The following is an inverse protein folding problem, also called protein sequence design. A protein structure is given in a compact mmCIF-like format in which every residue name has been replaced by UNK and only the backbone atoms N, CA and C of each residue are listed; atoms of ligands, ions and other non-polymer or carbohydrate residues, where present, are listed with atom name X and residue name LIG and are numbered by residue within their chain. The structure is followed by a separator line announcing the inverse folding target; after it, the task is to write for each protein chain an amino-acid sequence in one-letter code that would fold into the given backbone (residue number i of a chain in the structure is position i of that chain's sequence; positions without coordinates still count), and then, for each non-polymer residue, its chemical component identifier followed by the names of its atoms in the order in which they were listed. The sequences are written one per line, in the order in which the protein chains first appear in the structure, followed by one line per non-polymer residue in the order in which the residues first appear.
data_IF_479074393845
#
_entry.id   IF_479074393845
#
_cell.length_a   1.000
_cell.length_b   1.000
_cell.length_c   1.000
_cell.angle_alpha   90.00
_cell.angle_beta   90.00
_cell.angle_gamma   90.00
#
_symmetry.space_group_name_H-M   'P 1'
#
loop_
_entity.id
_entity.type
_entity.pdbx_description
1 polymer ?
#
# COMPACT_ATOMS: atom_id res chain seq x y z
N UNK A 1 -26.16 1.54 -26.53
CA UNK A 1 -24.81 1.39 -26.38
C UNK A 1 -23.59 1.81 -25.01
N UNK A 2 -23.30 0.75 -24.58
CA UNK A 2 -22.70 1.34 -23.33
C UNK A 2 -21.04 1.98 -23.79
N UNK A 3 -20.96 3.09 -23.15
CA UNK A 3 -19.92 3.64 -22.86
C UNK A 3 -18.43 3.06 -22.53
N UNK A 4 -17.40 2.72 -22.89
CA UNK A 4 -16.36 2.57 -21.98
C UNK A 4 -15.22 3.34 -21.61
N UNK A 5 -14.82 2.98 -20.07
CA UNK A 5 -14.14 3.89 -19.79
C UNK A 5 -12.50 3.43 -20.24
N UNK A 6 -11.20 4.07 -20.19
CA UNK A 6 -9.89 3.68 -20.14
C UNK A 6 -9.72 2.54 -19.71
N UNK A 7 -8.71 1.77 -20.63
CA UNK A 7 -8.24 0.55 -20.56
C UNK A 7 -7.38 0.32 -19.23
N UNK A 8 -7.42 -0.60 -18.74
CA UNK A 8 -6.85 -0.48 -17.28
C UNK A 8 -7.99 -0.19 -16.39
N UNK A 9 -8.61 0.66 -16.04
CA UNK A 9 -10.07 0.64 -15.51
C UNK A 9 -11.10 -0.60 -14.87
N UNK A 10 -11.25 -0.52 -13.63
CA UNK A 10 -12.12 -1.53 -12.82
C UNK A 10 -13.18 -1.30 -13.07
N UNK A 11 -13.88 -2.34 -14.01
CA UNK A 11 -15.27 -2.44 -13.99
C UNK A 11 -16.22 -3.34 -13.36
N UNK A 12 -17.46 -3.49 -13.18
CA UNK A 12 -17.99 -4.67 -13.34
C UNK A 12 -19.00 -4.59 -14.68
N UNK A 13 -19.20 -5.64 -15.25
CA UNK A 13 -20.48 -5.41 -16.50
C UNK A 13 -20.71 -6.39 -16.05
N UNK A 14 -22.15 -6.45 -16.58
CA UNK A 14 -23.18 -7.56 -16.84
C UNK A 14 -23.71 -7.91 -18.57
N UNK A 15 -23.25 -9.15 -18.71
CA UNK A 15 -23.11 -9.62 -20.36
C UNK A 15 -24.08 -10.64 -20.32
N UNK A 16 -25.18 -10.33 -21.98
CA UNK A 16 -25.65 -11.89 -22.20
C UNK A 16 -24.38 -12.93 -22.10
N UNK A 17 -25.40 -13.88 -21.86
CA UNK A 17 -24.12 -15.21 -22.69
C UNK A 17 -25.14 -15.96 -23.63
N UNK A 18 -24.56 -16.65 -24.31
CA UNK A 18 -25.20 -17.66 -25.43
C UNK A 18 -26.63 -18.03 -25.03
N UNK A 19 -27.47 -17.80 -26.18
CA UNK A 19 -28.44 -17.85 -26.06
C UNK A 19 -28.52 -19.65 -25.71
N UNK A 20 -29.56 -20.23 -25.10
CA UNK A 20 -29.40 -21.29 -24.09
C UNK A 20 -28.89 -21.57 -23.11
N UNK A 21 -28.12 -20.23 -22.76
CA UNK A 21 -27.33 -20.29 -21.48
C UNK A 21 -28.19 -20.14 -20.32
N UNK A 22 -27.82 -20.88 -19.28
CA UNK A 22 -28.58 -21.01 -17.84
C UNK A 22 -27.80 -20.20 -16.61
N UNK A 23 -27.52 -19.41 -15.63
CA UNK A 23 -28.42 -18.02 -16.23
C UNK A 23 -27.41 -17.74 -17.77
N UNK A 24 -28.82 -16.39 -18.35
CA UNK A 24 -28.63 -16.17 -19.36
C UNK A 24 -27.50 -14.89 -19.67
N UNK A 25 -27.26 -14.01 -18.03
CA UNK A 25 -26.80 -13.13 -17.47
C UNK A 25 -25.59 -13.17 -17.40
N UNK A 26 -24.37 -12.93 -16.76
CA UNK A 26 -23.32 -13.43 -16.25
C UNK A 26 -22.33 -11.63 -15.95
N UNK A 27 -21.91 -11.82 -14.78
CA UNK A 27 -21.53 -10.24 -14.35
C UNK A 27 -19.40 -10.77 -14.80
N UNK A 28 -18.89 -10.07 -15.43
CA UNK A 28 -17.44 -9.84 -14.96
C UNK A 28 -17.02 -8.39 -14.78
N UNK A 29 -16.14 -8.91 -13.46
CA UNK A 29 -16.01 -7.87 -12.53
C UNK A 29 -14.04 -8.11 -12.60
N UNK A 30 -13.53 -7.23 -12.64
CA UNK A 30 -12.11 -6.97 -13.58
C UNK A 30 -11.53 -5.58 -14.08
N UNK A 31 -10.20 -5.64 -14.75
CA UNK A 31 -9.62 -4.77 -15.46
C UNK A 31 -9.55 -4.92 -16.96
N UNK A 32 -10.43 -3.41 -17.72
CA UNK A 32 -10.93 -3.61 -18.69
C UNK A 32 -9.29 -3.58 -19.79
N UNK A 33 -9.43 -4.95 -20.29
CA UNK A 33 -7.95 -4.90 -21.24
C UNK A 33 -8.19 -4.50 -22.52
N UNK A 34 -8.87 -4.72 -23.20
CA UNK A 34 -9.92 -4.68 -24.02
C UNK A 34 -11.47 -4.06 -24.71
N UNK A 35 -11.52 -2.95 -25.73
CA UNK A 35 -12.86 -2.94 -26.13
C UNK A 35 -13.42 -3.46 -27.49
N UNK A 36 -12.42 -3.66 -28.12
CA UNK A 36 -12.52 -3.98 -29.26
C UNK A 36 -11.56 -5.21 -29.99
N UNK A 37 -12.26 -5.88 -30.91
CA UNK A 37 -13.12 -6.37 -31.39
C UNK A 37 -13.72 -7.46 -30.35
N UNK A 38 -13.55 -7.83 -29.25
CA UNK A 38 -14.50 -7.85 -28.25
C UNK A 38 -13.72 -8.07 -27.20
N UNK A 39 -15.04 -7.47 -25.83
CA UNK A 39 -14.54 -6.82 -24.41
C UNK A 39 -13.75 -8.27 -23.59
N UNK A 40 -12.63 -7.62 -22.96
CA UNK A 40 -11.67 -8.07 -22.55
C UNK A 40 -12.04 -7.79 -21.13
N UNK A 41 -11.71 -8.47 -20.13
CA UNK A 41 -12.07 -8.04 -18.44
C UNK A 41 -10.97 -9.42 -18.10
N UNK A 42 -9.87 -8.78 -17.41
CA UNK A 42 -9.32 -9.96 -16.50
C UNK A 42 -9.96 -9.47 -15.12
N UNK A 43 -10.09 -10.92 -14.50
CA UNK A 43 -10.51 -10.85 -13.18
C UNK A 43 -9.52 -11.04 -12.18
N UNK A 44 -9.85 -10.51 -10.78
CA UNK A 44 -8.90 -10.89 -9.63
C UNK A 44 -7.69 -12.17 -10.03
N UNK A 45 -8.46 -13.11 -10.61
CA UNK A 45 -7.27 -14.42 -10.30
C UNK A 45 -6.72 -14.65 -11.92
N UNK A 46 -6.71 -13.21 -12.16
CA UNK A 46 -6.06 -13.36 -13.62
C UNK A 46 -6.58 -14.03 -14.81
N UNK A 47 -7.63 -15.24 -14.70
CA UNK A 47 -9.09 -15.05 -15.71
C UNK A 47 -9.20 -14.39 -16.66
N UNK A 48 -9.09 -14.32 -18.19
CA UNK A 48 -9.63 -13.61 -18.53
C UNK A 48 -11.18 -13.29 -19.09
N UNK A 49 -11.90 -12.58 -18.98
CA UNK A 49 -13.04 -12.87 -19.66
C UNK A 49 -13.62 -12.58 -21.20
N UNK A 50 -14.27 -13.31 -21.83
CA UNK A 50 -14.26 -12.24 -23.20
C UNK A 50 -15.88 -12.20 -23.77
N UNK A 51 -16.39 -11.43 -24.23
CA UNK A 51 -17.76 -11.16 -24.72
C UNK A 51 -17.47 -9.42 -25.67
N UNK A 52 -18.77 -10.31 -26.42
CA UNK A 52 -18.91 -8.90 -27.47
C UNK A 52 -19.56 -7.94 -26.76
N UNK A 53 -19.17 -6.63 -27.21
CA UNK A 53 -19.41 -5.37 -27.04
C UNK A 53 -21.13 -4.70 -27.18
N UNK A 54 -21.77 -5.71 -28.16
CA UNK A 54 -23.45 -5.93 -28.46
C UNK A 54 -23.63 -6.62 -26.96
N UNK A 55 -23.64 -7.58 -26.11
CA UNK A 55 -23.66 -8.35 -25.64
C UNK A 55 -23.76 -7.51 -24.10
N UNK A 56 -23.18 -6.33 -23.68
CA UNK A 56 -22.76 -5.64 -22.55
C UNK A 56 -24.45 -4.85 -22.39
N UNK A 57 -24.99 -5.34 -21.02
CA UNK A 57 -26.13 -4.59 -20.54
C UNK A 57 -26.36 -3.76 -19.50
N UNK A 58 -25.59 -4.07 -18.53
CA UNK A 58 -24.89 -3.01 -17.72
C UNK A 58 -23.27 -2.49 -17.56
N UNK A 59 -22.97 -1.60 -17.23
CA UNK A 59 -21.49 -1.60 -17.04
C UNK A 59 -21.33 -0.47 -15.83
N UNK A 60 -20.38 -0.64 -14.58
CA UNK A 60 -20.45 0.31 -13.91
C UNK A 60 -18.80 0.50 -13.48
N UNK A 61 -18.12 2.14 -13.65
CA UNK A 61 -16.72 1.78 -13.13
C UNK A 61 -16.88 1.51 -11.30
N UNK A 62 -16.08 0.77 -10.91
CA UNK A 62 -16.00 0.62 -9.99
C UNK A 62 -14.71 1.23 -9.10
N UNK A 63 -14.70 1.98 -7.82
CA UNK A 63 -13.51 1.50 -7.31
C UNK A 63 -12.67 0.96 -7.08
N UNK A 64 -11.21 1.39 -6.33
CA UNK A 64 -10.15 0.15 -6.08
C UNK A 64 -10.73 -1.17 -5.14
N UNK A 65 -10.32 -1.96 -5.48
CA UNK A 65 -10.47 -2.71 -4.47
C UNK A 65 -10.39 -2.25 -3.13
N UNK A 66 -11.75 -2.55 -1.96
CA UNK A 66 -11.30 -2.01 -0.70
C UNK A 66 -10.24 -2.65 -0.21
N UNK A 67 -9.58 -2.17 0.33
CA UNK A 67 -8.01 -2.59 1.06
C UNK A 67 -8.20 -3.04 2.60
N UNK A 68 -8.01 -4.22 2.27
CA UNK A 68 -8.75 -5.19 3.51
C UNK A 68 -7.41 -4.92 4.66
N UNK A 69 -7.56 -5.22 6.24
CA UNK A 69 -6.79 -4.60 7.36
C UNK A 69 -5.40 -5.69 7.33
N UNK A 70 -5.42 -7.15 6.89
CA UNK A 70 -4.78 -7.96 6.49
C UNK A 70 -3.74 -7.56 5.42
N UNK A 71 -4.18 -6.95 4.39
CA UNK A 71 -3.40 -6.30 3.20
C UNK A 71 -2.17 -5.19 3.49
N UNK A 72 -2.89 -4.76 4.52
CA UNK A 72 -2.59 -2.81 5.27
C UNK A 72 -1.59 -3.51 6.40
N UNK A 73 -1.82 -4.80 6.98
CA UNK A 73 -0.68 -5.28 7.58
C UNK A 73 0.16 -5.67 6.68
N UNK A 74 0.31 -6.37 5.99
CA UNK A 74 1.31 -7.13 4.95
C UNK A 74 2.34 -5.94 4.14
N UNK A 75 2.03 -5.18 4.05
CA UNK A 75 2.51 -4.15 2.98
C UNK A 75 3.37 -3.19 4.38
N UNK A 76 2.70 -3.18 4.94
CA UNK A 76 3.65 -2.41 6.40
C UNK A 76 4.37 -3.19 6.88
N UNK A 77 4.17 -4.70 7.14
CA UNK A 77 5.37 -5.24 7.24
C UNK A 77 7.08 -5.37 6.38
N UNK A 78 6.53 -5.46 5.18
CA UNK A 78 7.03 -5.15 3.64
C UNK A 78 7.66 -3.84 3.94
N UNK A 79 7.41 -2.81 4.33
CA UNK A 79 7.89 -1.57 4.30
C UNK A 79 8.78 -1.25 5.65
N UNK A 80 8.36 -1.89 6.86
CA UNK A 80 9.44 -2.07 7.70
C UNK A 80 10.46 -2.99 7.61
N UNK A 81 10.35 -4.20 6.92
CA UNK A 81 11.77 -4.83 6.73
C UNK A 81 12.79 -4.15 5.35
N UNK A 82 11.99 -3.65 5.01
CA UNK A 82 13.12 -2.15 3.58
C UNK A 82 13.64 -1.41 4.68
N UNK A 83 13.62 -1.22 5.61
CA UNK A 83 14.22 -0.03 6.30
C UNK A 83 13.82 -0.42 8.11
N UNK A 84 14.91 -1.46 8.68
CA UNK A 84 14.83 -2.12 9.87
C UNK A 84 15.11 -1.51 10.93
N UNK A 85 15.85 -0.34 10.84
CA UNK A 85 16.25 0.52 11.30
C UNK A 85 17.42 -0.59 12.12
N UNK A 86 18.87 0.13 13.26
CA UNK A 86 19.53 -0.43 13.44
C UNK A 86 19.48 -1.16 14.93
N UNK A 87 18.28 -1.30 15.61
CA UNK A 87 18.02 -1.62 16.56
C UNK A 87 16.29 -2.20 16.45
N UNK A 88 15.81 -3.18 16.39
CA UNK A 88 14.37 -3.55 16.57
C UNK A 88 13.76 -4.91 17.46
N UNK A 89 12.82 -4.77 18.15
CA UNK A 89 12.09 -5.74 18.89
C UNK A 89 10.83 -5.53 18.82
N UNK A 90 10.54 -6.81 19.06
CA UNK A 90 8.35 -7.08 19.04
C UNK A 90 8.27 -7.08 20.93
N UNK A 91 7.46 -6.08 20.37
CA UNK A 91 6.52 -6.15 22.25
C UNK A 91 4.87 -6.32 21.29
N UNK A 92 4.26 -6.89 22.51
CA UNK A 92 2.51 -7.43 22.26
C UNK A 92 2.02 -7.19 20.93
N UNK A 93 2.84 -7.59 19.90
CA UNK A 93 2.39 -7.23 18.10
C UNK A 93 2.74 -5.68 17.46
N UNK A 94 3.35 -5.22 18.15
CA UNK A 94 4.04 -3.90 18.04
C UNK A 94 5.55 -4.46 17.54
N UNK A 95 5.65 -3.81 15.91
CA UNK A 95 7.28 -4.06 15.97
C UNK A 95 8.31 -2.25 16.17
N UNK A 96 8.90 -2.53 16.80
CA UNK A 96 9.63 -1.54 17.53
C UNK A 96 10.71 -1.00 16.36
N UNK A 97 10.93 0.25 15.80
CA UNK A 97 12.36 -0.23 14.88
C UNK A 97 12.57 1.61 15.29
N UNK A 98 14.37 1.10 15.96
CA UNK A 98 15.20 2.18 16.38
C UNK A 98 16.42 2.47 15.14
N UNK A 99 16.68 3.69 14.41
CA UNK A 99 17.96 3.83 13.90
C UNK A 99 18.98 4.83 14.65
N UNK A 100 19.93 4.67 15.59
CA UNK A 100 20.81 5.51 16.14
C UNK A 100 21.58 6.05 15.78
N UNK A 101 21.68 6.86 14.26
CA UNK A 101 22.34 7.67 13.95
C UNK A 101 21.38 9.07 14.12
N UNK A 102 22.14 10.13 13.73
CA UNK A 102 21.37 11.15 14.22
C UNK A 102 20.25 11.66 12.98
N UNK A 103 19.52 12.58 12.81
CA UNK A 103 18.90 12.90 12.06
C UNK A 103 19.84 13.61 11.28
N UNK A 104 20.71 13.18 10.10
CA UNK A 104 21.25 14.50 9.32
C UNK A 104 20.70 15.08 8.63
N UNK A 105 20.46 16.67 9.37
CA UNK A 105 19.72 17.89 9.14
C UNK A 105 18.44 18.41 9.60
N UNK A 106 18.28 19.08 9.54
CA UNK A 106 16.86 19.73 10.41
C UNK A 106 15.51 19.31 9.36
N UNK A 107 14.56 18.68 10.22
CA UNK A 107 14.03 18.67 9.71
C UNK A 107 13.95 17.06 8.94
N UNK A 108 14.57 15.79 9.06
CA UNK A 108 15.00 14.39 7.86
C UNK A 108 13.66 13.90 8.32
N UNK A 109 12.29 14.14 7.75
CA UNK A 109 10.94 13.25 7.46
C UNK A 109 11.62 11.48 7.14
N UNK A 110 12.78 11.50 6.57
CA UNK A 110 13.50 9.88 6.47
C UNK A 110 13.29 9.31 8.05
N UNK A 111 13.85 10.22 8.92
CA UNK A 111 13.67 9.34 10.56
C UNK A 111 12.75 8.45 10.56
N UNK A 112 11.58 9.14 10.11
CA UNK A 112 9.93 8.46 11.04
C UNK A 112 9.85 6.85 10.56
N UNK A 113 10.27 6.89 9.78
CA UNK A 113 9.91 4.82 8.99
C UNK A 113 10.79 4.12 9.82
N UNK A 114 12.21 4.58 10.05
CA UNK A 114 13.28 4.06 10.79
C UNK A 114 13.38 3.88 12.27
N UNK A 115 12.56 4.68 12.89
CA UNK A 115 12.13 5.33 14.38
C UNK A 115 10.92 5.30 14.35
N UNK A 116 10.24 4.21 14.52
CA UNK A 116 8.90 3.90 15.19
C UNK A 116 8.54 3.03 15.32
N UNK A 117 7.08 3.03 16.27
CA UNK A 117 6.66 1.30 16.88
C UNK A 117 5.48 1.57 15.47
N UNK A 118 5.50 0.55 15.11
CA UNK A 118 4.22 -0.12 14.20
C UNK A 118 3.19 -1.41 14.48
N UNK A 119 2.19 -1.12 14.66
CA UNK A 119 1.29 -2.48 15.09
C UNK A 119 1.23 -3.73 13.89
N UNK A 120 1.92 -4.32 13.92
CA UNK A 120 1.83 -5.19 12.42
C UNK A 120 1.53 -6.57 12.95
N UNK A 121 1.16 -6.80 14.32
CA UNK A 121 -0.01 -8.26 14.19
C UNK A 121 -1.25 -7.38 14.95
N UNK A 122 -1.91 -8.61 14.52
CA UNK A 122 -3.53 -8.43 14.79
C UNK A 122 -3.55 -8.49 16.53
N UNK A 123 -2.49 -8.96 17.15
CA UNK A 123 -2.94 -8.47 18.31
C UNK A 123 -2.11 -7.27 19.26
N UNK A 124 -1.96 -6.38 18.46
CA UNK A 124 -1.13 -5.14 18.60
C UNK A 124 -2.56 -4.29 19.62
N UNK A 125 -2.20 -3.69 20.84
CA UNK A 125 -2.76 -2.91 21.72
C UNK A 125 -2.32 -1.66 22.06
N UNK A 126 -3.31 -0.74 22.32
CA UNK A 126 -2.61 0.42 23.15
C UNK A 126 -2.24 0.26 24.36
N UNK A 127 -2.65 -0.70 25.17
CA UNK A 127 -2.42 -1.10 26.60
C UNK A 127 -0.51 -1.11 26.21
N UNK A 128 -0.37 -1.50 25.53
CA UNK A 128 1.32 -1.46 25.46
C UNK A 128 2.22 -0.38 25.28
N UNK A 129 1.55 1.16 25.13
CA UNK A 129 2.14 2.00 24.53
C UNK A 129 3.01 2.66 25.93
N UNK A 130 2.65 2.39 26.94
CA UNK A 130 3.89 2.74 28.60
C UNK A 130 4.93 2.07 28.56
N UNK A 131 4.73 0.94 27.59
CA UNK A 131 5.93 0.06 27.62
C UNK A 131 7.11 0.18 26.35
N UNK A 132 6.02 0.27 25.41
CA UNK A 132 6.82 0.64 24.54
C UNK A 132 7.83 2.39 24.46
N UNK A 133 7.18 3.53 24.73
CA UNK A 133 7.43 4.60 25.71
C UNK A 133 8.88 4.37 26.33
N UNK A 134 8.50 3.06 27.60
CA UNK A 134 10.10 2.96 28.44
C UNK A 134 10.99 2.22 27.56
N UNK A 135 10.88 2.15 26.63
CA UNK A 135 11.78 1.26 25.55
C UNK A 135 12.45 2.21 24.73
N UNK A 136 11.59 2.93 24.31
CA UNK A 136 12.25 4.53 23.48
C UNK A 136 13.25 5.10 24.34
N UNK A 137 12.60 5.45 25.63
CA UNK A 137 13.45 6.84 26.82
C UNK A 137 14.35 5.81 27.03
N UNK A 138 14.84 4.35 27.44
CA UNK A 138 15.95 3.90 27.73
C UNK A 138 17.07 3.87 26.90
N UNK A 139 16.39 4.51 25.42
CA UNK A 139 17.66 4.61 24.75
C UNK A 139 18.35 6.21 24.16
N UNK A 140 17.52 6.64 25.16
CA UNK A 140 17.45 8.46 25.13
C UNK A 140 16.56 8.85 23.79
N UNK A 141 15.27 8.17 23.31
CA UNK A 141 14.86 8.20 22.23
C UNK A 141 13.52 8.99 22.11
N UNK A 142 12.98 9.64 21.56
CA UNK A 142 11.52 10.07 21.28
C UNK A 142 10.60 8.83 20.75
N UNK A 143 9.42 8.95 21.69
CA UNK A 143 9.00 7.37 21.49
C UNK A 143 8.05 7.88 20.50
N UNK A 144 7.88 7.09 19.09
CA UNK A 144 7.27 7.55 18.27
C UNK A 144 5.79 6.14 17.84
N UNK A 145 4.65 6.41 17.49
CA UNK A 145 3.86 5.25 17.40
C UNK A 145 3.49 5.67 15.70
N UNK A 146 3.77 4.93 14.70
CA UNK A 146 3.18 4.67 13.44
C UNK A 146 1.93 3.92 13.10
N UNK A 147 0.78 4.91 12.88
CA UNK A 147 -0.80 3.55 13.02
C UNK A 147 -1.34 4.15 11.79
N UNK A 148 -1.06 3.40 11.17
CA UNK A 148 -1.94 2.69 9.57
C UNK A 148 -3.15 3.10 10.03
N UNK A 149 -4.09 3.34 8.80
CA UNK A 149 -5.76 4.18 9.29
C UNK A 149 -5.85 2.31 9.46
N UNK A 150 -6.67 2.24 9.84
CA UNK A 150 -7.87 0.79 10.31
C UNK A 150 -7.22 -0.17 10.73
N UNK A 151 -6.24 -0.08 10.87
CA UNK A 151 -5.60 -1.36 12.18
C UNK A 151 -5.94 -0.76 13.46
N UNK A 152 -5.64 0.78 13.89
CA UNK A 152 -5.92 1.03 15.63
C UNK A 152 -6.47 2.20 14.78
N UNK A 153 -7.62 2.66 16.42
CA UNK A 153 -7.98 3.86 16.45
C UNK A 153 -7.74 4.60 17.53
N UNK A 154 -6.75 5.41 16.91
CA UNK A 154 -5.90 6.45 18.10
C UNK A 154 -7.05 7.65 18.53
N UNK A 155 -7.05 7.49 19.99
CA UNK A 155 -7.80 8.61 20.43
C UNK A 155 -8.62 10.06 19.81
N UNK A 156 -9.25 10.35 20.29
CA UNK A 156 -9.79 11.08 19.76
C UNK A 156 -9.17 12.91 19.96
N UNK A 157 -8.39 12.96 21.01
CA UNK A 157 -7.64 13.65 21.90
C UNK A 157 -6.22 13.88 20.74
N UNK A 158 -5.95 12.56 20.14
CA UNK A 158 -4.90 12.90 19.55
C UNK A 158 -4.36 13.10 18.27
N UNK A 159 -3.30 13.96 18.34
CA UNK A 159 -3.04 14.72 17.03
C UNK A 159 -1.80 14.38 16.14
N UNK A 160 -1.98 13.84 15.41
CA UNK A 160 -0.68 13.39 14.11
C UNK A 160 0.28 14.36 14.32
N UNK A 161 1.38 13.62 14.83
CA UNK A 161 2.83 15.07 14.25
C UNK A 161 3.22 15.17 12.44
N UNK A 162 2.87 13.78 11.96
CA UNK A 162 3.16 13.57 10.49
C UNK A 162 2.34 12.62 9.95
N UNK A 163 1.55 12.94 8.72
CA UNK A 163 0.90 11.75 8.03
C UNK A 163 1.79 11.28 6.43
N UNK A 164 1.70 10.38 6.37
CA UNK A 164 2.17 9.65 5.28
C UNK A 164 1.15 9.12 4.35
N UNK A 165 1.49 8.99 3.11
CA UNK A 165 0.61 8.18 2.10
C UNK A 165 0.85 6.94 1.63
N UNK A 166 0.82 5.77 2.11
CA UNK A 166 1.16 4.81 0.98
C UNK A 166 0.39 4.33 -0.18
N UNK A 167 1.09 4.54 -1.42
CA UNK A 167 0.77 4.21 -2.62
C UNK A 167 1.06 3.19 -3.30
N UNK A 168 0.14 2.44 -4.43
CA UNK A 168 1.16 1.02 -4.51
C UNK A 168 0.60 0.46 -5.91
N UNK A 169 1.39 0.27 -6.64
CA UNK A 169 0.67 0.03 -7.68
C UNK A 169 1.45 -1.88 -8.31
N UNK A 170 0.59 -2.72 -8.96
CA UNK A 170 0.91 -3.59 -9.59
C UNK A 170 2.21 -3.91 -10.47
N UNK A 171 2.92 -4.88 -10.65
CA UNK A 171 4.40 -4.34 -11.16
C UNK A 171 4.39 -5.50 -12.29
N UNK A 172 4.35 -5.33 -13.87
CA UNK A 172 4.17 -6.63 -14.77
C UNK A 172 5.38 -7.07 -14.55
N UNK A 173 5.10 -8.53 -14.88
CA UNK A 173 6.09 -9.73 -14.77
C UNK A 173 7.31 -10.03 -16.19
N UNK A 174 6.84 -9.06 -16.66
CA UNK A 174 7.71 -8.77 -18.46
C UNK A 174 8.51 -6.59 -18.18
N UNK A 175 9.12 -6.70 -18.06
CA UNK A 175 9.69 -5.55 -18.66
C UNK A 175 11.11 -5.02 -19.53
N UNK A 176 10.63 -4.23 -20.48
CA UNK A 176 12.11 -4.08 -21.86
C UNK A 176 13.19 -3.58 -21.31
N UNK A 177 12.97 -3.27 -19.95
CA UNK A 177 14.83 -1.91 -20.04
C UNK A 177 15.03 -2.33 -18.68
N UNK A 178 17.12 -2.25 -18.76
CA UNK A 178 17.39 -2.17 -17.79
C UNK A 178 17.70 -1.55 -16.59
N UNK A 179 16.64 -1.08 -15.61
CA UNK A 179 16.86 -0.38 -14.49
C UNK A 179 17.55 -0.50 -13.68
N UNK A 180 17.65 0.71 -12.79
CA UNK A 180 18.66 0.82 -11.55
C UNK A 180 17.94 0.44 -10.59
N UNK A 181 18.90 0.02 -9.59
CA UNK A 181 18.24 0.02 -8.61
C UNK A 181 18.31 0.63 -6.73
N UNK A 182 19.46 2.15 -7.63
CA UNK A 182 19.92 2.97 -6.62
C UNK A 182 17.93 3.96 -5.90
N UNK A 183 17.95 3.65 -4.66
CA UNK A 183 16.72 3.88 -4.22
C UNK A 183 15.39 3.29 -4.27
N UNK A 184 15.55 1.53 -4.71
CA UNK A 184 14.76 0.87 -4.28
C UNK A 184 15.07 -0.37 -3.78
N UNK A 185 14.08 -1.61 -2.93
CA UNK A 185 14.35 -2.26 -2.37
C UNK A 185 13.12 -3.38 -2.59
N UNK A 186 13.45 -4.89 -2.46
CA UNK A 186 12.77 -5.91 -2.50
C UNK A 186 12.32 -6.36 -1.57
N UNK A 187 11.06 -6.49 -0.89
CA UNK A 187 11.28 -7.12 0.53
C UNK A 187 9.76 -8.12 0.39
N UNK A 188 9.74 -9.10 1.21
CA UNK A 188 8.70 -10.17 1.06
C UNK A 188 7.75 -10.01 2.23
N UNK A 189 6.12 -9.74 2.03
CA UNK A 189 5.84 -9.94 3.06
C UNK A 189 5.21 -11.00 3.29
N UNK A 190 4.39 -11.12 4.80
CA UNK A 190 4.11 -12.16 4.97
C UNK A 190 2.68 -12.95 4.34
N UNK A 191 1.81 -12.48 3.48
CA UNK A 191 1.26 -12.96 2.61
C UNK A 191 1.64 -13.51 1.50
N UNK A 192 3.22 -13.57 0.94
CA UNK A 192 3.63 -14.29 0.57
C UNK A 192 3.78 -13.37 -1.25
N UNK A 193 3.33 -12.03 -0.73
CA UNK A 193 3.63 -10.79 -1.50
C UNK A 193 5.13 -10.39 -1.63
N UNK A 194 5.92 -10.29 -2.85
CA UNK A 194 7.15 -9.63 -2.98
C UNK A 194 7.02 -8.27 -3.60
N UNK A 195 7.43 -7.34 -2.61
CA UNK A 195 7.05 -5.46 -2.84
C UNK A 195 8.32 -5.00 -3.26
N UNK A 196 8.37 -3.97 -4.07
CA UNK A 196 9.47 -3.11 -4.52
C UNK A 196 9.14 -2.00 -3.85
N UNK A 197 9.61 -1.60 -2.80
CA UNK A 197 9.74 0.02 -1.93
C UNK A 197 10.59 0.74 -3.15
N UNK A 198 10.09 1.95 -3.69
CA UNK A 198 10.57 2.93 -4.71
C UNK A 198 10.96 3.90 -3.36
N UNK A 199 11.88 4.97 -3.67
CA UNK A 199 11.94 6.19 -2.94
C UNK A 199 11.80 7.13 -4.13
N UNK A 200 11.56 7.04 -5.30
CA UNK A 200 10.53 8.24 -6.02
C UNK A 200 9.81 6.97 -6.70
N UNK A 201 9.06 7.59 -7.93
CA UNK A 201 7.70 7.10 -8.89
C UNK A 201 9.10 7.25 -10.03
N UNK A 202 9.67 6.15 -10.34
CA UNK A 202 10.15 6.00 -11.37
C UNK A 202 10.40 4.36 -11.79
N UNK A 203 9.98 4.90 -13.56
CA UNK A 203 9.99 3.25 -14.51
C UNK A 203 11.26 2.06 -14.07
N UNK A 204 12.60 3.02 -14.16
CA UNK A 204 13.54 2.24 -13.19
C UNK A 204 13.96 1.56 -12.32
N UNK A 205 12.91 2.20 -11.16
CA UNK A 205 13.04 1.48 -10.41
C UNK A 205 12.33 -0.12 -9.91
N UNK A 206 10.92 0.45 -11.10
CA UNK A 206 9.82 -0.74 -11.23
C UNK A 206 10.41 -1.73 -12.16
N UNK A 207 11.26 -1.84 -13.10
CA UNK A 207 11.80 -2.61 -13.78
C UNK A 207 12.64 -3.39 -12.92
N UNK A 208 13.47 -2.83 -12.25
CA UNK A 208 14.51 -3.44 -11.03
C UNK A 208 13.95 -4.56 -10.05
N UNK A 209 12.71 -4.09 -9.96
CA UNK A 209 12.13 -4.90 -8.39
C UNK A 209 11.37 -6.07 -9.31
N UNK A 210 10.68 -5.85 -10.95
CA UNK A 210 9.98 -6.56 -11.57
C UNK A 210 11.08 -7.67 -11.91
N UNK A 211 12.59 -7.90 -12.07
CA UNK A 211 13.61 -8.83 -12.06
C UNK A 211 14.13 -9.29 -11.10
N UNK A 212 13.68 -8.55 -10.14
CA UNK A 212 13.47 -9.24 -8.51
C UNK A 212 12.37 -10.36 -7.85
N UNK A 213 11.42 -10.03 -9.27
CA UNK A 213 10.68 -11.04 -8.88
C UNK A 213 9.16 -10.10 -8.07
N UNK A 214 9.52 -8.83 -7.39
CA UNK A 214 8.62 -7.90 -7.24
C UNK A 214 7.15 -8.19 -8.17
N UNK A 215 6.27 -8.27 -7.42
CA UNK A 215 4.69 -8.36 -8.27
C UNK A 215 3.76 -7.20 -8.01
N UNK A 216 4.25 -6.73 -7.07
CA UNK A 216 3.82 -5.23 -6.29
C UNK A 216 4.82 -4.00 -6.36
N UNK A 217 4.57 -2.76 -5.76
CA UNK A 217 5.46 -1.65 -5.56
C UNK A 217 4.42 -0.78 -4.80
N UNK A 218 4.98 -0.23 -3.96
CA UNK A 218 5.03 1.08 -3.44
C UNK A 218 5.74 2.01 -2.91
N UNK A 219 5.02 2.89 -2.95
CA UNK A 219 5.98 4.53 -2.44
C UNK A 219 5.25 5.02 -1.45
N UNK A 220 5.97 5.79 -0.68
CA UNK A 220 5.81 6.71 0.70
C UNK A 220 5.78 8.02 0.66
N UNK A 221 4.61 8.79 0.87
CA UNK A 221 5.23 9.73 0.59
C UNK A 221 5.03 10.94 1.81
N UNK A 222 5.10 12.28 1.76
CA UNK A 222 4.04 13.06 3.14
C UNK A 222 2.85 13.17 2.59
N UNK A 223 2.14 14.08 3.06
CA UNK A 223 0.61 14.04 3.09
C UNK A 223 0.86 15.76 2.26
N UNK A 224 1.76 16.22 2.73
CA UNK A 224 2.11 17.88 1.69
C UNK A 224 2.53 17.44 0.45
N UNK A 225 3.04 16.09 0.02
CA UNK A 225 3.68 16.23 -1.48
C UNK A 225 3.02 15.91 -2.86
N UNK A 226 1.97 17.08 -2.80
CA UNK A 226 1.25 16.63 -4.11
C UNK A 226 1.77 16.19 -5.18
N UNK A 227 3.29 17.11 -5.46
CA UNK A 227 4.05 16.82 -6.51
C UNK A 227 4.49 15.28 -7.08
N UNK A 228 5.23 15.00 -6.33
CA UNK A 228 5.36 13.50 -6.42
C UNK A 228 4.34 12.54 -6.59
N UNK A 229 2.52 12.47 -5.51
CA UNK A 229 2.32 12.41 -5.62
C UNK A 229 1.45 12.41 -7.21
N UNK A 230 1.13 13.58 -7.55
CA UNK A 230 0.45 13.54 -8.90
C UNK A 230 1.64 12.26 -9.93
N UNK A 231 3.19 13.03 -9.98
CA UNK A 231 3.93 11.90 -10.86
C UNK A 231 3.59 10.38 -10.92
N UNK A 232 3.36 9.98 -9.27
CA UNK A 232 2.81 8.57 -9.07
C UNK A 232 1.75 7.93 -9.55
N UNK A 233 0.66 9.13 -9.56
CA UNK A 233 -0.73 8.62 -10.16
C UNK A 233 -0.29 8.39 -11.70
N UNK A 234 0.51 9.42 -12.28
CA UNK A 234 0.76 9.23 -13.81
C UNK A 234 1.64 7.81 -14.49
N UNK A 235 2.02 7.47 -13.14
CA UNK A 235 2.56 5.90 -12.78
C UNK A 235 1.95 4.90 -12.75
N UNK A 236 0.39 5.24 -12.61
CA UNK A 236 -0.46 4.29 -12.30
C UNK A 236 -0.41 3.25 -11.00
N UNK A 237 0.66 4.44 -9.65
CA UNK A 237 0.06 4.06 -8.29
C UNK A 237 -0.94 4.68 -8.11
N UNK A 238 -1.68 4.09 -6.81
CA UNK A 238 -2.80 4.42 -5.83
C UNK A 238 -2.98 4.76 -4.58
N UNK A 239 -3.45 5.18 -3.85
CA UNK A 239 -3.65 5.39 -2.60
C UNK A 239 -4.25 3.67 -2.28
N UNK A 240 -3.45 3.33 -1.44
CA UNK A 240 -3.40 1.84 -0.57
C UNK A 240 -4.14 2.33 1.15
N UNK A 241 -3.24 3.44 1.93
CA UNK A 241 -3.97 3.90 3.09
C UNK A 241 -2.95 5.00 3.25
N UNK A 242 -3.60 5.64 5.14
CA UNK A 242 -2.21 6.85 4.90
C UNK A 242 -1.94 5.69 6.51
N UNK A 243 -0.52 6.02 6.84
CA UNK A 243 0.04 6.00 8.03
C UNK A 243 0.16 7.71 9.32
N UNK A 244 -0.35 7.35 10.44
CA UNK A 244 -0.18 8.53 11.12
C UNK A 244 0.73 8.64 12.05
N UNK A 245 1.73 9.54 12.42
CA UNK A 245 2.54 9.43 13.64
C UNK A 245 2.53 10.45 14.74
N UNK A 246 2.53 9.68 16.28
CA UNK A 246 2.06 10.55 17.07
C UNK A 246 3.23 10.19 18.09
N UNK A 247 3.71 11.19 18.73
CA UNK A 247 4.61 11.26 19.58
C UNK A 247 3.74 10.64 20.92
N UNK A 248 3.87 9.42 21.56
CA UNK A 248 3.07 8.46 22.21
C UNK A 248 3.28 9.42 23.88
N UNK A 249 3.93 10.70 24.00
CA UNK A 249 3.53 11.48 25.02
C UNK A 249 3.23 12.36 24.66
N UNK A 250 1.80 12.95 24.08
CA UNK A 250 1.10 13.95 24.20
C UNK A 250 0.56 13.39 24.76
N UNK A 251 -0.65 14.93 25.49
CA UNK A 251 -1.48 14.78 25.94
C UNK A 251 -2.73 13.24 25.65
N UNK A 252 -2.77 13.14 24.51
CA UNK A 252 -3.86 12.59 23.48
C UNK A 252 -3.84 10.64 24.26
N UNK A 253 -2.74 10.52 24.72
CA UNK A 253 -1.74 9.42 24.96
C UNK A 253 -2.24 8.70 26.70
N UNK A 254 -2.71 9.86 27.29
CA UNK A 254 -1.87 9.44 28.92
C UNK A 254 -3.21 8.48 29.68
N UNK A 255 -4.05 8.38 28.73
CA UNK A 255 -5.25 7.70 28.98
C UNK A 255 -5.66 6.30 28.39
N UNK A 256 -4.62 5.63 27.41
CA UNK A 256 -4.52 4.14 26.78
C UNK A 256 -4.27 3.48 27.36
#
# INVERSE_FOLDING_TARGET
MVSWPDLGTRVTVRYRRPAGSVPPLSDAVGHLLATDPVVRVQTKTGAVLEFAAADAVALRVLTDAPVRTSAIRALEYAAAAARPGLEHAWLDGWLLRLDHRPAEGDGDEAGFASNSAVPLDISARFSSVLAIVAWYERRGRSPLLAIPERLLTPPRTAVADHTERVLVRDVPSITPEPGTGEGAVVTDAPDGTRWAGLSAPREDQLAWGARRGATRAYIVLAEGDTATAGRADNLGFRLHHRRRYFEARSPGWDTV
#
